data_IF_761048868846
#
_entry.id   IF_761048868846
#
_cell.length_a   1.000
_cell.length_b   1.000
_cell.length_c   1.000
_cell.angle_alpha   90.00
_cell.angle_beta   90.00
_cell.angle_gamma   90.00
#
_symmetry.space_group_name_H-M   'P 1'
#
loop_
_entity.id
_entity.type
_entity.pdbx_description
1 polymer ?
#
# COMPACT_ATOMS: atom_id res chain seq x y z
N UNK A 1 13.46 -5.16 0.42
CA UNK A 1 12.78 -4.73 1.88
C UNK A 1 13.75 -3.17 2.34
N UNK A 2 13.20 -2.37 3.31
CA UNK A 2 13.35 -1.24 3.92
C UNK A 2 14.48 -1.98 5.11
N UNK A 3 15.26 -0.64 5.17
CA UNK A 3 16.25 -0.42 6.21
C UNK A 3 15.35 -0.90 7.99
N UNK A 4 15.49 -2.31 8.50
CA UNK A 4 14.81 -2.18 10.21
C UNK A 4 15.35 -1.33 11.43
N UNK A 5 15.88 -0.44 11.38
CA UNK A 5 16.82 -0.11 12.43
C UNK A 5 16.68 -0.38 13.78
N UNK A 6 17.27 -0.31 14.74
CA UNK A 6 16.85 -0.23 15.86
C UNK A 6 17.45 0.33 16.87
N UNK A 7 17.41 1.49 16.95
CA UNK A 7 17.54 2.61 17.95
C UNK A 7 16.77 3.12 18.83
N UNK A 8 16.95 3.51 20.10
CA UNK A 8 16.09 3.77 21.35
C UNK A 8 15.79 5.37 21.29
N UNK A 9 16.32 6.06 20.16
CA UNK A 9 15.85 7.45 19.78
C UNK A 9 15.47 7.50 18.79
N UNK A 10 15.76 6.39 17.67
CA UNK A 10 15.11 6.41 16.35
C UNK A 10 14.07 6.93 15.93
N UNK A 11 14.00 8.29 14.51
CA UNK A 11 12.83 8.67 13.93
C UNK A 11 12.65 7.80 12.79
N UNK A 12 12.02 6.69 12.75
CA UNK A 12 11.71 5.84 11.27
C UNK A 12 10.47 6.29 10.60
N UNK A 13 11.25 6.62 9.18
CA UNK A 13 9.82 7.31 8.51
C UNK A 13 10.23 6.73 7.11
N UNK A 14 10.90 5.52 6.78
CA UNK A 14 11.26 5.00 5.73
C UNK A 14 10.64 3.54 5.47
N UNK A 15 9.46 3.25 5.72
CA UNK A 15 8.71 2.03 5.51
C UNK A 15 7.16 2.63 5.50
N UNK A 16 6.68 3.23 5.70
CA UNK A 16 5.43 4.24 5.38
C UNK A 16 4.22 2.99 6.74
N UNK A 17 5.12 3.29 7.90
CA UNK A 17 4.50 2.92 8.85
C UNK A 17 3.16 4.02 9.45
N UNK A 18 2.30 3.44 10.04
CA UNK A 18 1.50 4.67 10.80
C UNK A 18 2.22 4.99 11.97
N UNK A 19 2.06 5.99 12.23
CA UNK A 19 2.91 6.58 13.92
C UNK A 19 2.32 6.50 15.06
N UNK A 20 0.69 6.07 14.51
CA UNK A 20 -0.28 5.79 15.59
C UNK A 20 -0.46 4.58 16.39
N UNK A 21 -0.60 3.85 17.23
CA UNK A 21 -1.46 2.56 17.43
C UNK A 21 -2.52 2.10 16.84
N UNK A 22 -2.53 0.71 16.72
CA UNK A 22 -3.77 0.19 16.54
C UNK A 22 -4.93 0.87 16.91
N UNK A 23 -6.69 0.43 16.81
CA UNK A 23 -7.83 0.90 17.52
C UNK A 23 -7.40 0.03 18.67
N UNK A 24 -8.01 0.64 19.62
CA UNK A 24 -8.01 0.27 21.07
C UNK A 24 -8.89 -0.95 21.36
N UNK A 25 -9.72 -1.26 20.40
CA UNK A 25 -10.43 -2.59 20.65
C UNK A 25 -9.35 -3.94 20.12
N UNK A 26 -8.43 -3.70 19.32
CA UNK A 26 -7.18 -4.59 18.99
C UNK A 26 -6.59 -4.86 20.08
N UNK A 27 -6.19 -4.14 21.27
CA UNK A 27 -5.76 -4.68 22.48
C UNK A 27 -6.59 -5.31 22.99
N UNK A 28 -7.92 -5.23 23.35
CA UNK A 28 -9.08 -5.82 24.13
C UNK A 28 -9.06 -7.31 23.34
N UNK A 29 -9.38 -7.25 21.90
CA UNK A 29 -9.45 -8.58 21.17
C UNK A 29 -8.37 -9.93 21.26
N UNK A 30 -6.96 -9.32 21.15
CA UNK A 30 -5.95 -10.25 21.58
C UNK A 30 -5.60 -10.54 22.89
N UNK A 31 -6.33 -9.52 24.03
CA UNK A 31 -6.22 -10.05 25.69
C UNK A 31 -7.05 -10.99 25.88
N UNK A 32 -8.37 -11.21 25.34
CA UNK A 32 -9.38 -12.35 25.28
C UNK A 32 -9.51 -13.10 24.40
N UNK A 33 -8.66 -13.29 23.70
CA UNK A 33 -8.01 -14.69 23.21
C UNK A 33 -7.35 -15.58 23.56
N UNK A 34 -8.32 -16.79 23.50
CA UNK A 34 -7.48 -17.91 24.59
C UNK A 34 -6.53 -18.70 23.82
N UNK A 35 -5.47 -18.71 24.93
CA UNK A 35 -4.24 -19.21 24.30
C UNK A 35 -4.14 -20.90 24.05
N UNK A 36 -5.57 -21.71 24.93
CA UNK A 36 -5.89 -23.24 24.53
C UNK A 36 -6.48 -23.26 23.14
N UNK A 37 -6.92 -22.05 22.83
CA UNK A 37 -7.75 -22.00 21.09
C UNK A 37 -6.53 -22.16 20.17
N UNK A 38 -5.26 -21.82 20.67
CA UNK A 38 -4.07 -21.70 19.79
C UNK A 38 -3.71 -23.45 19.30
N UNK A 39 -4.36 -24.39 19.93
CA UNK A 39 -3.84 -25.71 19.26
C UNK A 39 -4.53 -26.40 18.22
N UNK A 40 -5.98 -25.51 18.28
CA UNK A 40 -6.37 -25.73 16.97
C UNK A 40 -6.23 -24.90 15.49
N UNK A 41 -6.52 -25.25 14.40
CA UNK A 41 -6.64 -24.79 12.95
C UNK A 41 -7.60 -23.61 13.05
N UNK A 42 -7.37 -22.13 12.41
CA UNK A 42 -8.03 -20.98 12.74
C UNK A 42 -9.14 -21.75 11.08
N UNK A 43 -10.07 -20.84 10.92
CA UNK A 43 -11.07 -20.85 10.17
C UNK A 43 -10.32 -21.01 8.54
N UNK A 44 -10.39 -21.46 7.90
CA UNK A 44 -9.39 -21.80 6.53
C UNK A 44 -9.97 -20.73 5.33
N UNK A 45 -11.60 -20.25 5.75
CA UNK A 45 -12.30 -19.19 4.67
C UNK A 45 -12.06 -18.08 5.56
N UNK A 46 -11.15 -17.87 6.41
CA UNK A 46 -11.78 -16.57 6.97
C UNK A 46 -12.89 -16.01 7.37
N UNK A 47 -13.79 -15.99 7.38
CA UNK A 47 -15.02 -16.02 7.43
C UNK A 47 -15.51 -14.90 8.44
N UNK A 48 -15.16 -14.96 9.45
CA UNK A 48 -15.30 -13.64 10.70
C UNK A 48 -14.81 -12.19 10.01
N UNK A 49 -13.56 -12.48 9.58
CA UNK A 49 -12.81 -10.97 9.35
C UNK A 49 -13.30 -10.97 7.84
N UNK A 50 -13.68 -11.93 6.39
CA UNK A 50 -14.25 -11.26 5.97
C UNK A 50 -15.61 -10.65 5.59
N UNK A 51 -16.29 -11.36 7.03
CA UNK A 51 -17.71 -10.69 7.03
C UNK A 51 -17.50 -9.18 7.65
N UNK A 52 -16.55 -8.73 8.44
CA UNK A 52 -16.43 -7.68 8.94
C UNK A 52 -15.88 -6.90 8.17
N UNK A 53 -14.66 -7.04 6.94
CA UNK A 53 -14.67 -6.28 5.83
C UNK A 53 -15.70 -6.21 4.78
N UNK A 54 -16.43 -6.75 4.90
CA UNK A 54 -17.94 -7.08 3.93
C UNK A 54 -18.84 -5.72 4.16
N UNK A 55 -19.06 -5.85 5.42
CA UNK A 55 -20.33 -4.56 6.48
C UNK A 55 -19.15 -3.53 6.45
N UNK A 56 -18.03 -3.00 6.49
CA UNK A 56 -17.42 -1.97 6.53
C UNK A 56 -17.06 -1.50 5.06
N UNK A 57 -17.07 -2.11 3.58
CA UNK A 57 -17.26 -1.11 2.65
C UNK A 57 -18.64 -1.72 1.90
N UNK A 58 -19.51 -2.57 2.59
CA UNK A 58 -21.09 -2.58 2.25
C UNK A 58 -21.05 -3.03 0.85
N UNK A 59 -20.43 -4.21 0.94
CA UNK A 59 -20.22 -5.55 0.07
C UNK A 59 -20.50 -6.84 -0.13
N UNK A 60 -20.66 -8.05 -0.61
CA UNK A 60 -20.92 -8.99 -0.10
C UNK A 60 -19.82 -9.73 0.54
N UNK A 61 -20.24 -10.97 1.29
CA UNK A 61 -19.19 -12.13 1.74
C UNK A 61 -18.39 -12.50 0.73
N UNK A 62 -19.00 -13.07 -0.47
CA UNK A 62 -18.08 -13.20 -1.67
C UNK A 62 -17.64 -12.55 -2.40
N UNK A 63 -17.55 -11.18 -2.27
CA UNK A 63 -17.23 -10.26 -2.86
C UNK A 63 -15.40 -10.44 -2.23
N UNK A 64 -15.12 -10.61 -0.93
CA UNK A 64 -13.93 -10.68 0.01
C UNK A 64 -12.76 -11.60 -0.27
N UNK A 65 -11.67 -11.31 -0.48
CA UNK A 65 -10.63 -12.59 -0.30
C UNK A 65 -9.73 -12.02 0.51
N UNK A 66 -9.22 -12.30 2.17
CA UNK A 66 -7.93 -11.94 2.90
C UNK A 66 -6.91 -13.05 2.58
N UNK A 67 -5.71 -12.10 2.73
CA UNK A 67 -4.66 -13.40 2.58
C UNK A 67 -3.69 -12.23 3.99
N UNK A 68 -2.33 -12.79 4.05
CA UNK A 68 -1.02 -12.21 4.95
C UNK A 68 -0.57 -11.22 4.37
N UNK A 69 -1.06 -10.41 4.08
CA UNK A 69 -0.74 -8.93 4.01
C UNK A 69 -1.24 -8.79 2.45
N UNK A 70 -0.82 -7.12 2.08
CA UNK A 70 -1.21 -7.31 0.37
C UNK A 70 -0.09 -7.78 -0.10
N UNK A 71 0.64 -8.22 0.06
CA UNK A 71 1.92 -8.61 -0.63
C UNK A 71 1.77 -10.63 -0.68
N UNK A 72 0.78 -10.89 0.01
CA UNK A 72 0.52 -12.27 -0.28
C UNK A 72 -1.33 -12.21 -1.32
N UNK A 73 -2.22 -11.13 -0.84
CA UNK A 73 -3.19 -11.27 -1.57
C UNK A 73 -2.37 -11.06 -3.47
N UNK A 74 -1.64 -9.96 -3.87
CA UNK A 74 -1.06 -9.29 -5.04
C UNK A 74 -0.62 -10.96 -5.93
N UNK A 75 0.46 -11.25 -4.77
CA UNK A 75 1.49 -12.74 -5.24
C UNK A 75 0.15 -13.78 -5.61
N UNK A 76 -0.38 -13.91 -4.90
CA UNK A 76 -2.10 -14.79 -5.01
C UNK A 76 -2.96 -14.38 -6.60
N UNK A 77 -2.68 -13.27 -6.65
CA UNK A 77 -3.58 -12.48 -7.88
C UNK A 77 -2.48 -12.44 -9.33
N UNK A 78 -1.30 -12.69 -8.93
CA UNK A 78 -0.48 -12.87 -9.96
C UNK A 78 -0.25 -14.44 -10.51
N UNK A 79 -0.32 -15.53 -9.39
CA UNK A 79 -0.15 -16.68 -9.47
C UNK A 79 -1.44 -17.15 -10.53
N UNK A 80 -2.82 -16.93 -10.52
CA UNK A 80 -3.99 -17.19 -10.49
C UNK A 80 -4.72 -16.55 -11.85
N UNK A 81 -3.99 -15.56 -12.13
CA UNK A 81 -4.49 -14.44 -13.26
C UNK A 81 -3.75 -14.40 -14.16
N UNK A 82 -2.43 -13.88 -14.04
CA UNK A 82 -1.41 -13.50 -15.04
C UNK A 82 -0.56 -14.75 -15.67
N UNK A 83 -1.40 -15.99 -15.97
CA UNK A 83 -0.84 -17.25 -16.51
C UNK A 83 -0.61 -17.21 -18.04
N UNK A 84 -1.24 -16.00 -19.17
CA UNK A 84 -1.18 -16.17 -19.86
C UNK A 84 0.50 -15.80 -21.00
N UNK A 85 0.83 -16.01 -21.62
CA UNK A 85 1.96 -16.06 -22.99
C UNK A 85 2.26 -13.99 -23.08
N UNK A 86 1.28 -13.08 -22.73
CA UNK A 86 1.34 -11.91 -23.04
C UNK A 86 1.75 -11.16 -22.04
N UNK A 87 2.39 -9.85 -22.05
CA UNK A 87 3.23 -9.53 -21.06
C UNK A 87 1.96 -9.01 -20.28
N UNK A 88 1.92 -8.80 -18.89
CA UNK A 88 1.63 -8.16 -17.82
C UNK A 88 1.87 -6.61 -17.77
N UNK A 89 1.39 -5.61 -17.78
CA UNK A 89 1.35 -3.59 -17.56
C UNK A 89 1.97 -3.57 -16.55
N UNK A 90 3.01 -2.44 -15.74
CA UNK A 90 3.11 -2.02 -14.66
C UNK A 90 3.62 -0.80 -14.85
N UNK A 91 3.62 0.33 -14.06
CA UNK A 91 4.60 1.37 -14.20
C UNK A 91 6.22 1.52 -13.63
N UNK A 92 7.09 2.00 -14.41
CA UNK A 92 8.59 1.80 -14.64
C UNK A 92 8.83 2.14 -13.03
N UNK A 93 8.14 3.33 -12.82
CA UNK A 93 8.83 3.61 -10.96
C UNK A 93 7.40 3.20 -10.37
N UNK A 94 7.07 1.96 -9.91
CA UNK A 94 5.97 1.81 -8.57
C UNK A 94 6.85 0.86 -8.13
N UNK A 95 5.70 -0.09 -7.08
CA UNK A 95 5.85 -0.71 -6.15
C UNK A 95 7.19 -2.04 -6.40
N UNK A 96 8.18 -1.95 -5.95
CA UNK A 96 9.04 -2.81 -6.55
C UNK A 96 8.91 -4.70 -6.57
N UNK A 97 7.94 -5.12 -5.83
CA UNK A 97 7.88 -6.56 -6.17
C UNK A 97 6.86 -7.00 -7.25
N UNK A 98 6.05 -6.04 -8.19
CA UNK A 98 5.37 -6.37 -9.20
C UNK A 98 6.50 -7.09 -10.00
N UNK A 99 7.79 -6.97 -10.52
CA UNK A 99 8.84 -7.22 -11.08
C UNK A 99 9.56 -8.95 -10.44
N UNK A 100 9.26 -8.60 -9.31
CA UNK A 100 10.07 -10.28 -7.99
C UNK A 100 9.01 -11.04 -8.75
N UNK A 101 7.43 -10.97 -8.60
CA UNK A 101 6.38 -11.85 -8.83
C UNK A 101 6.49 -12.04 -10.09
N UNK A 102 6.50 -11.02 -10.93
CA UNK A 102 6.53 -11.65 -12.35
C UNK A 102 7.88 -12.90 -12.72
N UNK A 103 8.98 -12.57 -12.02
CA UNK A 103 10.29 -13.16 -12.65
C UNK A 103 9.38 -14.58 -11.61
N UNK A 104 9.43 -14.82 -10.39
CA UNK A 104 9.19 -15.89 -9.57
C UNK A 104 8.12 -17.05 -10.44
N UNK A 105 7.48 -16.34 -11.15
CA UNK A 105 6.02 -17.10 -11.69
C UNK A 105 6.23 -16.92 -13.07
N UNK A 106 7.62 -16.88 -13.42
CA UNK A 106 8.06 -16.72 -15.42
C UNK A 106 6.66 -15.80 -15.82
N UNK A 107 5.91 -14.98 -15.36
CA UNK A 107 5.18 -13.72 -16.21
C UNK A 107 5.93 -13.08 -17.00
N UNK A 108 5.64 -12.90 -18.21
CA UNK A 108 6.37 -11.82 -18.96
C UNK A 108 5.30 -10.65 -18.76
N UNK A 109 6.42 -9.57 -18.86
CA UNK A 109 5.75 -8.35 -18.34
C UNK A 109 6.68 -6.82 -19.15
N UNK A 110 6.08 -5.90 -19.37
CA UNK A 110 6.26 -4.68 -19.86
C UNK A 110 5.99 -3.60 -18.80
N UNK A 111 6.78 -2.74 -18.40
CA UNK A 111 7.24 -1.72 -17.49
C UNK A 111 6.91 -0.40 -18.55
N UNK A 112 5.44 0.42 -18.56
CA UNK A 112 5.23 1.35 -18.71
C UNK A 112 5.55 3.02 -18.28
N UNK A 113 6.47 3.23 -18.73
CA UNK A 113 6.87 4.50 -18.64
C UNK A 113 5.86 5.76 -18.09
N UNK A 114 6.25 6.13 -16.73
CA UNK A 114 5.01 7.55 -16.24
C UNK A 114 6.32 8.60 -16.72
N UNK A 115 4.92 9.60 -17.20
CA UNK A 115 5.76 10.49 -17.70
C UNK A 115 6.52 11.66 -16.87
N UNK A 116 7.16 12.70 -16.95
CA UNK A 116 8.36 13.64 -16.54
C UNK A 116 8.06 14.56 -14.88
N UNK A 117 6.53 14.32 -14.85
CA UNK A 117 5.90 14.32 -13.64
C UNK A 117 5.75 13.54 -12.69
N UNK A 118 6.29 12.22 -13.17
CA UNK A 118 5.88 10.66 -12.54
C UNK A 118 4.39 10.63 -12.69
N UNK A 119 3.36 10.58 -13.38
CA UNK A 119 1.86 10.63 -13.77
C UNK A 119 1.80 9.22 -14.63
N UNK A 120 0.94 8.75 -14.03
CA UNK A 120 0.53 7.65 -15.28
C UNK A 120 -0.05 8.34 -16.46
N UNK A 121 0.39 7.43 -17.81
CA UNK A 121 -0.20 7.67 -19.18
C UNK A 121 -1.26 6.70 -19.06
N UNK A 122 -2.34 6.81 -18.95
CA UNK A 122 -3.41 6.00 -19.40
C UNK A 122 -3.46 4.92 -20.69
N UNK A 123 -3.18 5.73 -21.87
CA UNK A 123 -3.09 5.75 -23.04
C UNK A 123 -2.13 4.26 -23.71
N UNK A 124 -0.96 4.71 -22.59
CA UNK A 124 0.26 3.19 -22.59
C UNK A 124 -0.68 1.32 -22.14
N UNK A 125 -1.38 2.40 -21.44
CA UNK A 125 -1.78 0.72 -21.10
C UNK A 125 -3.51 0.22 -21.74
N UNK A 126 -3.97 0.91 -23.12
CA UNK A 126 -4.82 0.12 -23.91
C UNK A 126 -4.30 -0.77 -25.17
N UNK A 127 -2.92 -0.93 -24.76
CA UNK A 127 -2.72 -2.26 -25.78
C UNK A 127 -3.00 -3.55 -25.28
N UNK A 128 -3.04 -4.57 -26.05
CA UNK A 128 -3.21 -5.66 -25.73
C UNK A 128 -2.15 -6.14 -25.04
N UNK A 129 -2.80 -7.15 -23.88
CA UNK A 129 -1.68 -7.42 -22.33
C UNK A 129 -2.35 -8.49 -21.80
N UNK A 130 -1.18 -9.19 -21.14
CA UNK A 130 -1.67 -10.03 -19.94
C UNK A 130 -2.57 -10.21 -18.44
N UNK A 131 -2.38 -8.71 -18.50
CA UNK A 131 -3.21 -7.83 -17.43
C UNK A 131 -2.32 -6.70 -17.05
N UNK A 132 -3.32 -6.26 -16.28
CA UNK A 132 -2.64 -4.65 -15.36
C UNK A 132 -2.72 -4.93 -13.90
N UNK A 133 -1.77 -3.60 -13.64
CA UNK A 133 -1.81 -3.52 -12.51
C UNK A 133 -0.75 -2.47 -11.95
N UNK A 134 -1.14 -1.53 -11.33
CA UNK A 134 -0.66 -1.07 -10.42
C UNK A 134 -1.24 0.10 -9.55
N UNK A 135 -0.68 0.33 -8.32
CA UNK A 135 -0.75 1.12 -6.53
C UNK A 135 -1.38 2.85 -6.94
N UNK A 136 -2.58 2.79 -6.79
CA UNK A 136 -3.51 4.15 -6.48
C UNK A 136 -3.95 4.43 -5.40
N UNK A 137 -3.16 5.47 -4.00
CA UNK A 137 -1.73 5.87 -5.03
C UNK A 137 -0.86 5.67 -5.20
N UNK A 138 0.10 5.71 -6.44
CA UNK A 138 1.33 5.46 -6.54
C UNK A 138 2.42 5.36 -5.21
N UNK A 139 2.89 4.55 -5.38
CA UNK A 139 4.66 4.90 -4.47
C UNK A 139 5.72 4.06 -5.51
N UNK A 140 6.75 5.01 -5.59
CA UNK A 140 7.13 6.13 -4.88
C UNK A 140 6.61 7.47 -4.44
N UNK A 141 5.78 7.81 -5.68
CA UNK A 141 5.53 8.73 -6.05
C UNK A 141 4.01 9.74 -5.42
N UNK A 142 3.63 8.72 -4.69
CA UNK A 142 2.38 9.73 -3.96
C UNK A 142 0.69 10.42 -4.50
N UNK A 143 1.75 9.95 -5.67
CA UNK A 143 0.44 10.34 -7.09
C UNK A 143 -1.28 9.50 -7.08
N UNK A 144 -2.04 9.90 -7.14
CA UNK A 144 -3.16 9.08 -7.78
C UNK A 144 -4.15 9.76 -8.83
N UNK A 145 -4.34 8.95 -9.29
CA UNK A 145 -5.10 9.05 -10.83
C UNK A 145 -6.52 9.25 -10.71
N UNK A 146 -7.18 10.02 -11.36
CA UNK A 146 -9.28 9.92 -11.14
C UNK A 146 -9.44 8.60 -10.92
N UNK A 147 -10.78 8.17 -10.70
CA UNK A 147 -11.68 7.15 -10.88
C UNK A 147 -11.83 6.86 -12.73
N UNK A 148 -12.27 8.23 -13.08
CA UNK A 148 -12.25 8.64 -14.42
C UNK A 148 -11.02 7.88 -15.46
N UNK A 149 -10.39 7.99 -15.18
CA UNK A 149 -9.14 7.24 -15.71
C UNK A 149 -8.52 5.87 -15.71
N UNK A 150 -9.04 5.68 -14.63
CA UNK A 150 -8.60 3.85 -13.99
C UNK A 150 -10.04 3.37 -14.45
N UNK A 151 -11.32 3.86 -14.74
CA UNK A 151 -12.10 3.47 -15.81
C UNK A 151 -11.88 3.37 -17.18
N UNK A 152 -11.73 4.11 -17.77
CA UNK A 152 -11.18 4.22 -19.07
C UNK A 152 -10.35 3.09 -19.17
N UNK A 153 -8.86 2.94 -17.86
CA UNK A 153 -7.95 1.44 -18.55
C UNK A 153 -8.48 0.33 -18.74
N UNK A 154 -10.13 0.26 -18.03
CA UNK A 154 -10.42 -0.75 -17.35
C UNK A 154 -11.45 -1.23 -18.60
N UNK A 155 -11.72 -0.21 -19.00
CA UNK A 155 -12.99 -0.24 -20.70
C UNK A 155 -12.27 -0.72 -21.59
N UNK A 156 -10.86 -0.47 -21.94
CA UNK A 156 -9.96 -0.63 -22.93
C UNK A 156 -9.39 -2.18 -22.53
N UNK A 157 -9.63 -2.51 -21.74
CA UNK A 157 -9.06 -4.23 -21.53
C UNK A 157 -9.91 -5.10 -20.83
N UNK A 158 -11.40 -5.25 -21.59
CA UNK A 158 -12.13 -5.91 -21.24
C UNK A 158 -12.21 -7.78 -21.17
N UNK A 159 -10.79 -7.79 -21.60
CA UNK A 159 -10.12 -9.50 -21.71
C UNK A 159 -9.13 -9.50 -20.89
N UNK A 160 -8.81 -8.48 -19.82
CA UNK A 160 -7.32 -8.48 -18.73
C UNK A 160 -8.21 -8.10 -17.16
N UNK A 161 -7.37 -8.71 -16.34
CA UNK A 161 -7.71 -8.67 -15.35
C UNK A 161 -6.49 -7.41 -14.92
N UNK A 162 -7.45 -6.28 -14.17
CA UNK A 162 -6.91 -4.82 -13.89
C UNK A 162 -6.65 -5.29 -12.15
N UNK A 163 -5.64 -4.52 -11.83
CA UNK A 163 -5.60 -4.97 -10.33
C UNK A 163 -5.14 -3.27 -9.72
N UNK A 164 -5.72 -2.86 -9.00
CA UNK A 164 -5.24 -1.45 -8.20
C UNK A 164 -5.25 -2.10 -7.10
N UNK A 165 -4.00 -1.41 -6.59
CA UNK A 165 -3.71 -1.82 -5.68
C UNK A 165 -4.12 -0.20 -4.71
N UNK A 166 -4.95 0.07 -3.87
CA UNK A 166 -5.18 0.79 -2.70
C UNK A 166 -4.91 1.07 -2.01
N UNK A 167 -3.21 0.46 -1.48
CA UNK A 167 -2.73 0.00 -0.41
C UNK A 167 -2.70 1.64 1.00
N UNK A 168 -2.50 2.43 -0.27
CA UNK A 168 -2.62 4.48 0.51
C UNK A 168 -3.91 4.91 0.09
N UNK A 169 -4.76 4.50 -0.21
CA UNK A 169 -6.30 4.91 -0.78
C UNK A 169 -6.74 6.21 0.48
N UNK A 170 -6.86 5.62 1.63
CA UNK A 170 -7.01 5.85 2.88
C UNK A 170 -6.62 7.78 3.56
N UNK A 171 -5.85 7.74 2.63
CA UNK A 171 -4.91 9.23 2.91
C UNK A 171 -5.34 9.86 1.63
N UNK A 172 -6.05 10.05 0.49
CA UNK A 172 -6.85 11.24 -0.14
C UNK A 172 -7.18 10.87 -1.10
N UNK A 173 -6.93 9.99 -1.62
CA UNK A 173 -7.19 9.25 -2.78
C UNK A 173 -8.73 8.78 -3.20
N UNK A 174 -9.54 8.38 -4.05
CA UNK A 174 -10.93 8.15 -4.38
C UNK A 174 -11.06 6.59 -4.87
N UNK A 175 -11.41 5.60 -4.19
CA UNK A 175 -11.49 4.46 -4.07
C UNK A 175 -12.10 3.94 -5.81
N UNK A 176 -11.55 3.03 -6.40
CA UNK A 176 -12.64 2.37 -7.19
C UNK A 176 -13.48 1.02 -6.84
N UNK A 177 -13.66 1.04 -5.58
CA UNK A 177 -14.29 -0.20 -5.43
C UNK A 177 -16.02 -0.38 -5.92
N UNK A 178 -16.65 0.86 -6.05
CA UNK A 178 -17.78 1.00 -6.50
C UNK A 178 -17.67 0.60 -8.06
N UNK A 179 -17.15 0.46 -8.64
CA UNK A 179 -17.13 -0.34 -10.28
C UNK A 179 -16.79 -1.70 -9.71
N UNK A 180 -16.60 -2.23 -8.97
CA UNK A 180 -16.47 -3.39 -9.09
C UNK A 180 -17.95 -4.68 -9.62
N UNK A 181 -18.89 -3.85 -9.46
CA UNK A 181 -20.14 -4.77 -9.38
C UNK A 181 -20.93 -3.97 -11.30
N UNK A 182 -19.81 -3.95 -12.09
CA UNK A 182 -19.74 -2.86 -13.08
C UNK A 182 -18.43 -3.57 -13.99
N UNK A 183 -17.70 -3.93 -13.67
CA UNK A 183 -16.54 -4.84 -14.21
C UNK A 183 -16.30 -5.34 -13.86
N UNK A 184 -16.05 -6.99 -14.57
CA UNK A 184 -15.96 -8.76 -14.20
C UNK A 184 -14.51 -8.66 -14.00
N UNK A 185 -13.48 -7.71 -14.89
CA UNK A 185 -12.49 -7.81 -15.09
C UNK A 185 -11.73 -7.19 -13.83
N UNK A 186 -11.90 -6.20 -12.38
CA UNK A 186 -11.88 -5.34 -11.94
C UNK A 186 -11.31 -5.90 -10.59
N UNK A 187 -10.24 -5.74 -9.83
CA UNK A 187 -9.80 -6.09 -8.82
C UNK A 187 -9.09 -5.32 -8.20
N UNK A 188 -9.38 -4.92 -6.60
CA UNK A 188 -9.17 -3.71 -5.76
C UNK A 188 -8.40 -4.63 -4.53
N UNK A 189 -6.93 -4.22 -4.14
CA UNK A 189 -6.10 -4.80 -3.31
C UNK A 189 -6.00 -3.77 -2.19
N UNK A 190 -6.25 -3.74 -0.96
CA UNK A 190 -5.90 -2.78 0.34
C UNK A 190 -4.93 -4.01 0.71
N UNK A 191 -5.08 -3.13 2.20
CA UNK A 191 -4.55 -3.78 3.53
C UNK A 191 -4.47 -2.87 4.67
N UNK A 192 -4.11 -3.58 5.90
CA UNK A 192 -4.14 -2.97 7.36
C UNK A 192 -2.90 -2.34 7.37
N UNK A 193 -1.71 -2.60 7.02
CA UNK A 193 -0.59 -2.12 7.05
C UNK A 193 -0.32 -1.16 7.05
N UNK A 194 -0.96 0.16 6.46
CA UNK A 194 -0.93 1.69 6.52
C UNK A 194 -1.96 2.10 7.39
N UNK A 195 -2.95 2.45 6.80
CA UNK A 195 -4.28 3.48 7.77
C UNK A 195 -4.73 2.67 9.32
N UNK A 196 -4.92 1.53 9.43
CA UNK A 196 -5.41 0.77 10.52
C UNK A 196 -3.75 0.26 11.16
N UNK A 197 -2.93 1.10 10.89
CA UNK A 197 -1.50 0.57 12.10
C UNK A 197 -1.37 -1.21 12.41
N UNK A 198 -1.43 -1.89 11.52
CA UNK A 198 -1.42 -3.33 11.55
C UNK A 198 -0.43 -4.05 10.73
N UNK A 199 0.75 -3.27 10.73
CA UNK A 199 1.84 -3.76 9.64
C UNK A 199 2.21 -4.98 10.24
N UNK A 200 2.61 -4.77 11.54
CA UNK A 200 2.82 -6.37 12.17
C UNK A 200 1.87 -7.42 12.14
N UNK A 201 0.83 -7.33 11.73
CA UNK A 201 -0.37 -8.23 12.25
C UNK A 201 -0.44 -8.94 10.54
N UNK A 202 0.20 -8.38 9.68
CA UNK A 202 -0.28 -8.97 8.24
C UNK A 202 -1.47 -9.34 7.57
N UNK A 203 -2.46 -8.29 7.46
CA UNK A 203 -3.47 -8.15 6.72
C UNK A 203 -3.45 -7.64 5.48
N UNK A 204 -3.61 -8.42 4.88
CA UNK A 204 -4.30 -7.82 3.03
C UNK A 204 -5.46 -8.46 2.82
N UNK A 205 -6.29 -7.75 1.84
CA UNK A 205 -7.23 -7.92 0.98
C UNK A 205 -7.30 -7.74 0.26
N UNK A 206 -8.55 -8.48 -1.13
CA UNK A 206 -8.99 -8.14 -1.91
C UNK A 206 -10.38 -8.21 -2.47
N UNK A 207 -10.81 -6.88 -2.88
CA UNK A 207 -12.51 -7.20 -2.99
C UNK A 207 -12.30 -7.04 -4.76
N UNK A 208 -13.74 -8.16 -5.02
CA UNK A 208 -13.70 -8.14 -6.79
C UNK A 208 -15.06 -8.95 -6.94
N UNK A 209 -15.45 -9.20 -7.96
CA UNK A 209 -16.75 -9.90 -8.53
C UNK A 209 -16.97 -11.27 -7.60
N UNK A 210 -17.66 -11.99 -7.55
CA UNK A 210 -17.57 -13.71 -6.69
C UNK A 210 -16.82 -14.76 -7.26
N UNK A 211 -16.63 -14.30 -8.97
CA UNK A 211 -16.32 -15.37 -9.30
C UNK A 211 -14.60 -15.22 -9.45
N UNK A 212 -14.24 -13.88 -9.54
CA UNK A 212 -12.90 -13.80 -9.20
C UNK A 212 -12.16 -14.28 -8.28
N UNK A 213 -13.10 -13.79 -7.27
CA UNK A 213 -12.79 -14.47 -5.54
C UNK A 213 -13.00 -15.65 -5.42
N UNK A 214 -14.02 -16.58 -6.09
CA UNK A 214 -13.63 -17.95 -6.38
C UNK A 214 -12.51 -18.80 -6.39
N UNK A 215 -12.13 -17.91 -7.83
CA UNK A 215 -11.21 -18.58 -8.59
C UNK A 215 -9.54 -18.42 -7.59
N UNK A 216 -9.49 -17.23 -6.84
CA UNK A 216 -8.55 -17.22 -5.83
C UNK A 216 -8.59 -18.01 -4.53
N UNK A 217 -9.77 -18.01 -3.90
CA UNK A 217 -9.48 -19.07 -3.14
C UNK A 217 -8.96 -20.46 -3.81
N UNK A 218 -9.56 -21.11 -4.64
CA UNK A 218 -9.29 -22.22 -5.15
C UNK A 218 -7.98 -22.38 -5.50
N UNK A 219 -7.36 -21.10 -5.69
CA UNK A 219 -5.44 -21.29 -5.79
C UNK A 219 -5.56 -21.35 -4.41
N UNK A 220 -5.70 -20.32 -3.40
CA UNK A 220 -5.00 -20.48 -2.20
C UNK A 220 -5.28 -21.83 -1.49
N UNK A 221 -6.94 -22.68 -1.63
CA UNK A 221 -6.76 -23.65 -0.93
C UNK A 221 -5.69 -25.17 -1.41
N UNK A 222 -4.94 -24.54 -3.08
CA UNK A 222 -4.42 -25.05 -3.27
C UNK A 222 -2.75 -24.94 -3.49
N UNK A 223 -2.16 -24.03 -2.65
CA UNK A 223 -1.17 -23.72 -2.10
C UNK A 223 -0.59 -23.94 -0.30
N UNK A 224 -1.91 -22.81 0.24
CA UNK A 224 -2.01 -22.88 1.35
C UNK A 224 -3.49 -22.70 2.15
N UNK A 225 -4.15 -24.19 2.75
CA UNK A 225 -4.86 -23.68 3.23
C UNK A 225 -5.35 -22.57 4.04
N UNK A 226 -4.55 -22.91 5.06
CA UNK A 226 -4.53 -22.04 6.40
C UNK A 226 -3.61 -21.11 6.77
N UNK A 227 -3.55 -19.89 6.01
CA UNK A 227 -2.24 -19.10 6.07
C UNK A 227 -2.87 -18.19 6.67
N UNK A 228 -3.90 -17.79 7.76
CA UNK A 228 -4.38 -16.34 8.48
C UNK A 228 -4.06 -17.49 9.59
N UNK A 229 -3.63 -17.03 11.00
CA UNK A 229 -3.77 -17.58 12.56
C UNK A 229 -5.07 -16.78 12.77
N UNK A 230 -5.06 -17.48 14.28
CA UNK A 230 -6.31 -16.81 14.73
C UNK A 230 -6.34 -15.51 15.66
N UNK A 231 -5.03 -15.12 16.25
CA UNK A 231 -4.67 -13.20 16.97
C UNK A 231 -5.01 -12.60 15.31
N UNK A 232 -4.53 -13.01 14.18
CA UNK A 232 -4.65 -11.82 13.04
C UNK A 232 -5.51 -11.90 12.66
N UNK A 233 -6.49 -12.78 12.70
CA UNK A 233 -7.95 -12.65 12.43
C UNK A 233 -8.96 -11.93 13.67
N UNK A 234 -9.22 -12.11 15.20
CA UNK A 234 -9.53 -11.58 15.71
C UNK A 234 -8.91 -9.75 15.90
N UNK A 235 -7.70 -9.66 15.47
CA UNK A 235 -7.15 -8.40 15.60
C UNK A 235 -7.57 -7.73 14.46
N UNK A 236 -7.64 -8.14 13.11
CA UNK A 236 -8.62 -7.47 12.32
C UNK A 236 -9.55 -7.52 12.12
N UNK A 237 -10.74 -8.33 12.77
CA UNK A 237 -12.26 -8.01 12.75
C UNK A 237 -12.10 -6.88 13.95
N UNK A 238 -11.23 -6.38 14.84
CA UNK A 238 -11.51 -5.55 16.03
C UNK A 238 -11.10 -4.09 15.47
N UNK A 239 -9.96 -4.44 13.99
CA UNK A 239 -9.24 -3.18 14.06
C UNK A 239 -10.15 -2.34 12.75
N UNK A 240 -11.52 -3.66 11.69
CA UNK A 240 -11.95 -3.04 10.86
C UNK A 240 -12.85 -2.65 11.58
N UNK A 241 -14.01 -2.97 12.31
CA UNK A 241 -15.49 -2.53 13.12
C UNK A 241 -15.37 -1.06 13.70
N UNK A 242 -13.69 -0.31 13.91
CA UNK A 242 -13.67 0.83 14.91
C UNK A 242 -13.30 2.06 13.60
N UNK A 243 -14.58 2.40 12.81
CA UNK A 243 -14.23 3.18 11.88
C UNK A 243 -14.24 4.96 12.33
N UNK A 244 -14.84 4.93 13.57
CA UNK A 244 -14.29 6.20 14.12
C UNK A 244 -12.72 6.35 14.56
N UNK A 245 -11.91 5.62 14.75
CA UNK A 245 -10.61 5.48 14.58
C UNK A 245 -9.58 5.65 13.54
N UNK A 246 -9.74 4.43 12.84
CA UNK A 246 -9.37 4.95 11.50
C UNK A 246 -9.76 6.18 10.89
N UNK A 247 -10.63 6.96 10.92
CA UNK A 247 -11.10 8.10 10.21
C UNK A 247 -10.31 9.41 11.35
N UNK A 248 -10.22 9.61 12.40
CA UNK A 248 -9.38 10.15 13.41
C UNK A 248 -7.90 10.22 12.84
N UNK A 249 -7.35 9.28 13.14
CA UNK A 249 -5.84 8.81 13.04
C UNK A 249 -5.50 9.29 11.40
N UNK A 250 -6.38 8.88 10.35
CA UNK A 250 -6.14 9.32 9.23
C UNK A 250 -5.89 10.66 8.69
N UNK A 251 -7.16 11.29 9.48
CA UNK A 251 -7.31 13.02 9.49
C UNK A 251 -6.13 13.33 9.95
N UNK A 252 -5.19 13.04 11.16
CA UNK A 252 -4.21 12.98 11.82
C UNK A 252 -3.24 13.41 10.67
N UNK A 253 -3.10 11.99 10.35
CA UNK A 253 -1.69 12.34 8.84
C UNK A 253 -1.93 13.02 7.99
N UNK A 254 -2.61 12.97 7.71
CA UNK A 254 -3.43 14.16 6.63
C UNK A 254 -2.74 15.41 6.61
N UNK A 255 -3.27 15.65 8.29
CA UNK A 255 -2.92 17.26 8.39
C UNK A 255 -1.76 17.50 8.53
N UNK A 256 -0.81 16.50 9.13
CA UNK A 256 0.30 16.43 9.39
C UNK A 256 1.23 16.57 7.86
N UNK A 257 0.34 15.64 7.04
CA UNK A 257 1.41 15.76 5.81
C UNK A 257 0.96 16.99 4.97
N UNK A 258 0.01 17.46 4.97
CA UNK A 258 -0.40 19.12 4.32
C UNK A 258 0.85 20.09 4.98
N UNK A 259 0.64 20.32 6.48
CA UNK A 259 2.09 20.81 6.81
C UNK A 259 3.25 20.79 6.66
N UNK A 260 3.88 19.19 6.81
CA UNK A 260 4.89 18.90 6.19
C UNK A 260 5.43 19.61 4.72
N UNK A 261 3.93 19.17 3.64
CA UNK A 261 4.60 19.84 2.51
C UNK A 261 4.95 21.54 2.27
N UNK A 262 4.21 22.14 2.89
CA UNK A 262 4.35 23.84 3.34
C UNK A 262 5.74 23.81 4.03
N UNK A 263 6.42 23.04 5.39
CA UNK A 263 7.59 23.00 5.86
C UNK A 263 8.30 22.99 5.08
N UNK A 264 8.40 21.77 4.22
CA UNK A 264 9.39 21.28 3.26
C UNK A 264 9.52 22.27 2.01
N UNK A 265 8.54 23.10 1.31
CA UNK A 265 8.79 24.07 0.36
C UNK A 265 9.57 24.94 0.73
N UNK A 266 9.41 25.47 2.20
CA UNK A 266 10.12 26.84 2.80
C UNK A 266 11.47 26.55 2.70
N UNK A 267 11.77 25.20 2.75
CA UNK A 267 12.90 25.07 2.81
C UNK A 267 13.77 24.64 1.68
N UNK A 268 12.84 24.47 0.42
CA UNK A 268 13.56 24.48 -1.07
C UNK A 268 13.22 22.81 -1.85
N UNK A 269 12.48 21.64 -1.04
CA UNK A 269 12.16 20.99 -1.54
C UNK A 269 11.10 21.02 -2.59
N UNK A 270 11.19 19.98 -3.39
CA UNK A 270 10.16 19.97 -4.19
C UNK A 270 9.70 18.64 -4.59
N UNK A 271 8.04 18.25 -4.66
CA UNK A 271 7.79 16.50 -4.43
C UNK A 271 6.07 17.09 -5.20
N UNK A 272 5.63 16.00 -6.22
CA UNK A 272 4.83 15.77 -6.44
C UNK A 272 3.26 15.74 -5.52
N UNK A 273 2.49 16.13 -5.27
CA UNK A 273 1.24 16.34 -4.53
C UNK A 273 0.84 15.27 -4.32
N UNK A 274 1.23 14.63 -3.30
CA UNK A 274 0.86 13.63 -3.13
C UNK A 274 -0.27 13.20 -1.62
N UNK A 275 -1.51 12.21 -2.17
CA UNK A 275 -1.90 11.27 -1.73
C UNK A 275 -2.09 10.01 -0.73
N UNK A 276 -0.73 10.32 -0.43
CA UNK A 276 -0.52 9.01 0.96
C UNK A 276 -0.08 9.38 1.84
N UNK A 277 0.52 8.52 2.84
CA UNK A 277 1.24 8.79 3.99
C UNK A 277 2.66 8.82 4.03
N UNK A 278 2.81 9.72 2.46
CA UNK A 278 4.54 9.99 2.72
C UNK A 278 4.74 10.94 1.91
N UNK A 279 5.77 11.95 1.60
CA UNK A 279 6.20 12.40 0.51
C UNK A 279 7.65 11.97 -0.48
N UNK A 280 7.37 12.24 -1.54
CA UNK A 280 8.63 11.88 -2.68
C UNK A 280 9.16 12.81 -2.90
N UNK A 281 10.39 13.16 -2.12
CA UNK A 281 10.91 15.35 -2.05
C UNK A 281 12.26 14.57 -2.72
N UNK A 282 12.80 15.74 -3.93
CA UNK A 282 13.74 16.60 -4.04
C UNK A 282 14.20 17.46 -3.78
N UNK A 283 15.67 17.88 -3.78
CA UNK A 283 16.37 19.23 -3.50
C UNK A 283 17.07 19.84 -4.85
N UNK A 284 17.26 20.95 -5.14
CA UNK A 284 17.73 21.60 -6.38
C UNK A 284 19.55 21.30 -6.24
N UNK A 285 19.85 21.72 -4.76
CA UNK A 285 20.75 22.26 -4.13
C UNK A 285 21.87 20.79 -3.82
N UNK A 286 20.94 19.98 -2.83
CA UNK A 286 21.69 18.99 -2.12
C UNK A 286 21.05 17.93 -2.48
N UNK A 287 21.79 16.62 -3.10
CA UNK A 287 21.65 15.64 -3.39
C UNK A 287 20.78 14.02 -2.43
N UNK A 288 19.95 13.64 -2.42
CA UNK A 288 18.85 12.89 -2.11
C UNK A 288 20.00 12.06 -1.35
N UNK A 289 21.25 11.56 -1.83
CA UNK A 289 22.04 10.83 -1.27
C UNK A 289 22.64 11.14 0.01
N UNK A 290 23.24 12.40 -0.03
CA UNK A 290 24.06 12.87 1.26
C UNK A 290 22.46 13.54 2.33
N UNK A 291 21.73 14.31 2.02
CA UNK A 291 20.32 14.10 2.58
C UNK A 291 20.24 12.95 3.46
N UNK A 292 19.98 11.70 3.03
CA UNK A 292 19.71 10.14 3.11
C UNK A 292 20.74 9.69 4.30
N UNK A 293 22.31 10.12 4.09
CA UNK A 293 23.67 9.59 5.22
C UNK A 293 23.33 10.78 6.08
N UNK A 294 23.55 11.94 6.02
CA UNK A 294 22.86 12.78 7.30
C UNK A 294 22.07 12.29 8.29
N UNK A 295 21.01 12.38 7.82
CA UNK A 295 19.71 11.91 8.71
C UNK A 295 20.10 10.88 8.87
N UNK A 296 20.25 9.81 8.73
CA UNK A 296 20.61 8.23 8.68
C UNK A 296 21.73 8.28 10.26
N UNK A 297 23.05 9.03 10.21
CA UNK A 297 23.84 9.80 11.30
C UNK A 297 23.12 10.16 12.47
N UNK A 298 21.89 10.50 12.12
CA UNK A 298 21.20 11.26 13.13
C UNK A 298 20.01 10.31 13.80
N UNK A 299 20.07 9.66 13.81
CA UNK A 299 18.90 8.21 14.37
C UNK A 299 17.59 8.82 13.11
N UNK A 300 17.63 9.39 12.13
CA UNK A 300 16.51 9.66 11.32
C UNK A 300 16.13 8.85 10.06
N UNK A 301 15.44 8.37 10.09
CA UNK A 301 15.09 7.15 8.66
C UNK A 301 14.17 7.63 8.07
N UNK A 302 15.06 7.71 6.69
CA UNK A 302 13.81 7.97 5.66
C UNK A 302 14.12 7.15 4.11
N UNK A 303 13.75 6.86 3.31
CA UNK A 303 14.38 5.72 2.15
C UNK A 303 14.41 6.51 0.78
N UNK A 304 15.67 6.16 0.81
CA UNK A 304 16.22 6.19 -0.35
C UNK A 304 16.93 5.25 -1.70
N UNK A 305 16.33 5.54 -2.82
CA UNK A 305 16.11 3.79 -4.06
C UNK A 305 17.52 4.27 -4.57
N UNK A 306 18.17 4.85 -4.48
CA UNK A 306 19.51 5.11 -5.21
C UNK A 306 19.75 4.25 -6.87
N UNK A 307 18.80 4.77 -7.62
CA UNK A 307 18.48 4.32 -9.46
C UNK A 307 17.74 4.47 -9.79
N UNK A 308 18.25 4.59 -11.23
CA UNK A 308 17.17 5.22 -12.05
C UNK A 308 16.53 6.64 -11.92
N UNK A 309 15.36 6.76 -12.58
CA UNK A 309 14.76 8.51 -12.23
C UNK A 309 14.67 8.47 -10.88
N UNK A 310 14.40 8.00 -9.63
CA UNK A 310 14.22 7.55 -8.49
C UNK A 310 15.78 8.19 -7.22
N UNK A 311 16.82 7.59 -8.40
CA UNK A 311 17.79 8.33 -7.24
C UNK A 311 18.10 10.39 -6.82
N UNK A 312 17.51 11.20 -7.45
CA UNK A 312 17.37 12.66 -6.72
C UNK A 312 16.01 12.33 -5.82
N UNK A 313 15.57 11.42 -5.68
CA UNK A 313 14.42 11.18 -4.38
C UNK A 313 14.61 10.33 -3.02
N UNK A 314 14.13 11.64 -2.21
CA UNK A 314 14.05 10.56 -0.85
C UNK A 314 12.14 10.31 -0.66
N UNK A 315 12.36 9.41 -0.25
CA UNK A 315 10.83 8.99 0.15
C UNK A 315 10.54 9.48 1.96
N UNK A 316 9.90 10.01 1.93
CA UNK A 316 9.80 10.45 3.66
C UNK A 316 8.21 10.01 4.00
N UNK A 317 8.24 9.10 4.61
CA UNK A 317 7.11 8.73 5.35
C UNK A 317 6.37 9.90 6.65
N UNK A 318 5.40 10.22 6.87
CA UNK A 318 4.62 11.29 8.04
C UNK A 318 4.58 10.47 8.90
N UNK A 319 5.29 11.05 9.67
CA UNK A 319 5.18 10.56 11.03
C UNK A 319 4.50 11.46 12.25
N UNK A 320 4.19 11.40 13.55
CA UNK A 320 3.63 12.66 14.58
C UNK A 320 4.61 13.73 14.01
N UNK A 321 3.35 15.20 15.12
CA UNK A 321 4.06 16.04 14.76
C UNK A 321 5.68 16.29 15.44
N UNK A 322 5.68 15.94 15.86
CA UNK A 322 7.21 15.66 17.06
C UNK A 322 8.23 14.69 16.20
N UNK A 323 8.06 13.86 15.69
CA UNK A 323 8.90 13.42 14.44
C UNK A 323 9.18 13.94 13.49
N UNK A 324 7.97 14.81 12.87
CA UNK A 324 8.55 15.42 11.93
C UNK A 324 9.08 17.01 12.37
N UNK A 325 9.04 17.44 13.29
CA UNK A 325 9.94 18.68 13.69
C UNK A 325 11.54 17.84 14.19
N UNK A 326 11.45 17.03 14.29
CA UNK A 326 12.96 16.33 14.68
C UNK A 326 13.45 16.18 13.28
N UNK A 327 12.86 16.09 12.13
CA UNK A 327 12.88 15.58 10.76
C UNK A 327 13.64 17.65 10.25
N UNK A 328 12.88 18.15 10.14
CA UNK A 328 12.71 20.34 10.13
C UNK A 328 13.88 20.51 10.85
N UNK A 329 14.45 19.77 12.02
CA UNK A 329 15.05 20.67 12.89
C UNK A 329 16.64 20.26 12.44
N UNK A 330 16.50 19.28 11.99
CA UNK A 330 18.02 18.48 11.67
C UNK A 330 18.14 19.08 9.74
N UNK A 331 17.00 18.60 9.32
CA UNK A 331 17.27 19.40 7.81
C UNK A 331 17.64 20.95 7.99
N UNK A 332 17.19 22.07 8.68
CA UNK A 332 17.35 23.21 8.77
C UNK A 332 19.06 23.37 9.34
N UNK A 333 19.17 22.65 10.38
CA UNK A 333 20.83 22.74 11.06
C UNK A 333 22.22 22.41 9.95
N UNK A 334 21.67 21.29 8.60
CA UNK A 334 22.45 21.08 7.91
C UNK A 334 22.32 21.99 6.76
N UNK A 335 21.12 22.86 6.23
CA UNK A 335 21.19 23.95 5.37
C UNK A 335 21.72 25.14 6.12
N UNK A 336 22.27 25.62 7.33
CA UNK A 336 23.06 26.66 7.44
C UNK A 336 24.30 26.85 7.71
N UNK A 337 25.13 25.67 7.41
CA UNK A 337 26.35 25.08 7.33
C UNK A 337 26.99 25.49 6.14
#
# INVERSE_FOLDING_TARGET
PGDQPNFPDMVKLNTNENPYPPAPAVATALHDLSVDSLRLYPDPVVSKLNTAIADFYGVKLEQVFSGVGSDDVLAMCFLTFFNSKKPIFFPDVTYGFYPVWSELFQIPYEKKPLNDRFELVKEDYYAENGGIVFPNPNAPTGIALSVADIEDIIQHNPDSIVIVDEAYIDFGGTSVLPLIDKYDNLIVVQTFSKSRSMAGMRIGFAISNPNLIRVLNDCKFSFNSYTMNQTTIAAGVAAVSDRAYLEETVAKIVATREHAKKVLAEMGFQFPDSQSNFLFATHPDYSAKELYEMLKEQHIFVRYFGTGRTKDYLRITIGTDEQMETLYAALRAYFQR
#
